data_IF_834064379183
#
_entry.id   IF_834064379183
#
_cell.length_a   1.000
_cell.length_b   1.000
_cell.length_c   1.000
_cell.angle_alpha   90.00
_cell.angle_beta   90.00
_cell.angle_gamma   90.00
#
_symmetry.space_group_name_H-M   'P 1'
#
loop_
_entity.id
_entity.type
_entity.pdbx_description
1 polymer ?
#
# COMPACT_ATOMS: atom_id res chain seq x y z
N UNK A 1 -30.31 -1.27 -35.00
CA UNK A 1 -30.37 -0.65 -33.91
C UNK A 1 -28.92 -2.14 -33.17
N UNK A 2 -29.02 -3.00 -33.81
CA UNK A 2 -28.34 -4.51 -33.49
C UNK A 2 -27.05 -3.93 -34.03
N UNK A 3 -26.36 -3.70 -34.97
CA UNK A 3 -25.51 -3.12 -35.68
C UNK A 3 -24.25 -2.31 -35.09
N UNK A 4 -25.55 -1.28 -34.53
CA UNK A 4 -24.72 -0.13 -33.92
C UNK A 4 -23.63 -0.53 -32.64
N UNK A 5 -25.23 -1.03 -31.75
CA UNK A 5 -24.60 -1.75 -30.42
C UNK A 5 -23.12 -2.77 -30.89
N UNK A 6 -23.26 -3.85 -32.14
CA UNK A 6 -22.47 -4.81 -32.40
C UNK A 6 -21.16 -3.91 -32.33
N UNK A 7 -21.27 -2.77 -33.47
CA UNK A 7 -19.78 -1.74 -33.61
C UNK A 7 -19.62 -0.85 -32.34
N UNK A 8 -20.28 -0.36 -31.69
CA UNK A 8 -19.65 -0.16 -30.27
C UNK A 8 -18.95 -1.22 -29.35
N UNK A 9 -19.65 -2.08 -29.14
CA UNK A 9 -18.52 -3.37 -28.71
C UNK A 9 -17.45 -3.15 -29.04
N UNK A 10 -17.57 -3.75 -30.40
CA UNK A 10 -15.73 -4.49 -30.88
C UNK A 10 -15.12 -2.53 -30.93
N UNK A 11 -15.15 -1.67 -31.18
CA UNK A 11 -14.45 -0.65 -30.55
C UNK A 11 -14.30 -0.55 -29.02
N UNK A 12 -14.73 -0.76 -28.01
CA UNK A 12 -14.69 -0.87 -26.55
C UNK A 12 -13.27 -1.84 -26.38
N UNK A 13 -14.01 -3.16 -27.06
CA UNK A 13 -12.72 -4.27 -26.95
C UNK A 13 -11.31 -4.03 -28.00
N UNK A 14 -11.55 -2.92 -28.87
CA UNK A 14 -10.46 -3.06 -29.12
C UNK A 14 -9.08 -2.03 -28.69
N UNK A 15 -9.98 -1.29 -27.82
CA UNK A 15 -9.46 0.14 -27.09
C UNK A 15 -8.39 -0.75 -25.70
N UNK A 16 -9.88 -1.45 -25.09
CA UNK A 16 -9.22 -2.78 -24.09
C UNK A 16 -7.94 -3.37 -24.60
N UNK A 17 -7.95 -4.02 -25.23
CA UNK A 17 -6.23 -4.31 -25.97
C UNK A 17 -5.38 -3.62 -26.26
N UNK A 18 -5.67 -2.46 -26.62
CA UNK A 18 -5.08 -1.56 -27.09
C UNK A 18 -4.11 -1.13 -25.87
N UNK A 19 -5.08 -0.99 -24.90
CA UNK A 19 -4.57 -0.63 -23.19
C UNK A 19 -4.06 -1.96 -23.06
N UNK A 20 -3.94 -3.03 -23.00
CA UNK A 20 -3.30 -4.04 -22.59
C UNK A 20 -1.95 -4.31 -22.91
N UNK A 21 -1.95 -3.52 -24.41
CA UNK A 21 -0.42 -3.75 -24.09
C UNK A 21 0.26 -2.61 -24.24
N UNK A 22 -0.04 -1.77 -24.04
CA UNK A 22 0.39 -0.69 -23.34
C UNK A 22 1.53 -1.05 -22.51
N UNK A 23 2.82 -0.68 -22.54
CA UNK A 23 3.62 -0.96 -21.31
C UNK A 23 3.13 -0.16 -19.99
N UNK A 24 2.68 0.63 -20.06
CA UNK A 24 2.33 1.76 -18.81
C UNK A 24 1.84 0.79 -18.04
N UNK A 25 0.55 0.25 -18.68
CA UNK A 25 -0.43 -0.66 -18.25
C UNK A 25 0.27 -1.94 -17.53
N UNK A 26 0.95 -2.74 -18.66
CA UNK A 26 1.38 -3.57 -17.58
C UNK A 26 2.18 -3.56 -16.68
N UNK A 27 3.22 -2.62 -16.49
CA UNK A 27 4.23 -1.99 -14.95
C UNK A 27 2.87 -2.22 -14.26
N UNK A 28 2.06 -1.29 -14.72
CA UNK A 28 0.94 -0.71 -13.30
C UNK A 28 0.21 -2.12 -12.46
N UNK A 29 0.20 -2.81 -13.60
CA UNK A 29 -0.68 -4.61 -13.32
C UNK A 29 0.91 -5.19 -12.08
N UNK A 30 1.97 -4.74 -12.50
CA UNK A 30 3.17 -5.66 -11.74
C UNK A 30 3.24 -4.89 -10.63
N UNK A 31 2.60 -3.82 -10.43
CA UNK A 31 2.61 -2.78 -9.29
C UNK A 31 1.54 -3.29 -8.47
N UNK A 32 0.59 -3.21 -8.81
CA UNK A 32 -0.78 -3.71 -8.47
C UNK A 32 -0.75 -5.32 -7.99
N UNK A 33 0.14 -6.26 -8.38
CA UNK A 33 0.26 -7.32 -7.56
C UNK A 33 1.03 -7.43 -6.62
N UNK A 34 1.98 -6.08 -6.41
CA UNK A 34 2.96 -6.14 -5.18
C UNK A 34 2.00 -5.44 -4.14
N UNK A 35 1.43 -4.32 -4.52
CA UNK A 35 0.70 -3.80 -3.62
C UNK A 35 -0.87 -3.87 -3.00
N UNK A 36 -1.02 -4.30 -3.83
CA UNK A 36 -2.95 -5.00 -3.08
C UNK A 36 -3.08 -5.82 -2.06
N UNK A 37 -1.45 -6.80 -1.77
CA UNK A 37 -1.53 -7.57 -0.92
C UNK A 37 -1.15 -7.07 0.26
N UNK A 38 -0.71 -5.93 0.30
CA UNK A 38 -0.65 -4.66 1.91
C UNK A 38 -1.89 -4.92 1.87
N UNK A 39 -3.53 -4.24 1.69
CA UNK A 39 -4.69 -4.42 1.68
C UNK A 39 -5.43 -5.54 2.00
N UNK A 40 -5.37 -6.45 1.62
CA UNK A 40 -5.92 -7.72 1.64
C UNK A 40 -5.48 -8.06 3.13
N UNK A 41 -4.24 -8.32 3.30
CA UNK A 41 -3.86 -8.81 4.62
C UNK A 41 -4.28 -7.90 5.62
N UNK A 42 -4.44 -6.59 5.68
CA UNK A 42 -4.58 -5.39 6.44
C UNK A 42 -6.31 -5.21 6.70
N UNK A 43 -7.17 -5.96 5.89
CA UNK A 43 -8.40 -6.33 5.92
C UNK A 43 -8.77 -7.39 6.30
N UNK A 44 -7.94 -8.44 6.12
CA UNK A 44 -8.23 -9.79 6.86
C UNK A 44 -7.87 -9.64 8.61
N UNK A 45 -6.86 -8.98 8.48
CA UNK A 45 -6.60 -9.18 10.31
C UNK A 45 -7.48 -7.73 11.18
N UNK A 46 -8.39 -6.99 10.26
CA UNK A 46 -9.10 -5.98 10.71
C UNK A 46 -10.53 -6.43 10.88
N UNK A 47 -10.47 -7.70 10.00
CA UNK A 47 -12.04 -8.37 10.29
C UNK A 47 -11.91 -9.65 10.28
N UNK A 48 -10.93 -10.11 11.44
CA UNK A 48 -10.70 -11.18 12.40
C UNK A 48 -11.58 -11.61 13.51
N UNK A 49 -12.83 -12.23 13.02
CA UNK A 49 -13.62 -13.09 13.80
C UNK A 49 -12.73 -13.59 15.37
N UNK A 50 -11.94 -14.25 15.08
CA UNK A 50 -10.92 -14.69 16.33
C UNK A 50 -9.98 -13.91 16.84
N UNK A 51 -10.10 -13.55 18.66
CA UNK A 51 -9.95 -13.12 19.29
C UNK A 51 -8.31 -12.32 19.46
N UNK A 52 -7.66 -12.06 18.32
CA UNK A 52 -6.40 -11.42 18.45
C UNK A 52 -6.11 -10.25 18.56
N UNK A 53 -7.24 -9.43 19.14
CA UNK A 53 -6.97 -7.73 19.51
C UNK A 53 -5.94 -7.42 19.73
N UNK A 54 -5.38 -8.54 21.10
CA UNK A 54 -3.94 -7.96 21.14
C UNK A 54 -2.40 -7.97 20.46
N UNK A 55 -2.81 -8.83 19.27
CA UNK A 55 -2.09 -8.72 18.21
C UNK A 55 -1.87 -7.36 17.06
N UNK A 56 -3.39 -7.35 16.87
CA UNK A 56 -3.87 -6.86 15.83
C UNK A 56 -3.26 -5.26 15.53
N UNK A 57 -3.44 -4.42 16.89
CA UNK A 57 -2.47 -2.81 16.90
C UNK A 57 -1.09 -3.73 16.28
N UNK A 58 -0.26 -4.70 16.68
CA UNK A 58 1.23 -5.07 16.54
C UNK A 58 1.52 -5.01 14.72
N UNK A 59 0.26 -5.91 14.47
CA UNK A 59 0.59 -6.24 12.84
C UNK A 59 -0.29 -5.29 11.88
N UNK A 60 -1.22 -4.71 12.30
CA UNK A 60 -1.55 -3.51 11.37
C UNK A 60 -0.75 -2.08 10.89
N UNK A 61 -0.26 -2.21 12.54
CA UNK A 61 1.39 -0.89 12.72
C UNK A 61 2.41 -1.61 11.96
N UNK A 62 2.90 -2.83 12.01
CA UNK A 62 4.42 -3.40 11.32
C UNK A 62 3.70 -3.51 9.61
N UNK A 63 2.34 -3.43 9.16
CA UNK A 63 2.24 -3.69 7.66
C UNK A 63 1.95 -2.35 7.02
N UNK A 64 1.26 -1.64 8.12
CA UNK A 64 1.61 -0.11 7.27
C UNK A 64 2.78 0.90 7.40
N UNK A 65 3.65 0.65 8.61
CA UNK A 65 5.15 1.14 8.55
C UNK A 65 5.88 0.21 6.86
N UNK A 66 5.67 -1.07 6.65
CA UNK A 66 6.10 -1.75 5.40
C UNK A 66 5.32 -1.06 4.16
N UNK A 67 3.87 -0.48 3.75
CA UNK A 67 3.55 0.58 3.21
C UNK A 67 4.00 1.91 3.25
N UNK A 68 4.29 2.25 4.30
CA UNK A 68 5.09 3.81 3.85
C UNK A 68 6.51 3.56 3.78
N UNK A 69 7.30 2.75 3.82
CA UNK A 69 8.75 2.49 3.69
C UNK A 69 8.70 2.28 2.07
N UNK A 70 7.63 1.76 1.65
CA UNK A 70 7.97 2.09 -0.04
C UNK A 70 8.20 3.49 -0.41
N UNK A 71 7.65 4.81 -0.22
CA UNK A 71 8.16 5.57 -0.45
C UNK A 71 8.17 6.94 0.53
N UNK A 72 8.55 6.79 1.86
CA UNK A 72 9.03 7.56 3.19
C UNK A 72 10.73 7.26 2.88
N UNK A 73 10.99 8.15 3.30
CA UNK A 73 12.54 8.43 3.56
C UNK A 73 12.94 7.58 4.71
N UNK A 74 13.58 6.47 4.81
CA UNK A 74 14.05 5.69 6.09
C UNK A 74 14.03 6.25 7.29
N UNK A 75 14.67 7.38 7.29
CA UNK A 75 15.23 8.16 8.22
C UNK A 75 13.97 8.53 9.25
N UNK A 76 12.82 8.65 8.70
CA UNK A 76 11.74 9.49 9.29
C UNK A 76 10.85 8.10 9.63
N UNK A 77 11.01 7.08 9.23
CA UNK A 77 9.96 5.34 9.45
C UNK A 77 10.92 4.84 10.68
N UNK A 78 12.02 5.34 10.85
CA UNK A 78 12.92 4.75 12.18
C UNK A 78 12.99 5.84 13.27
N UNK A 79 12.96 7.00 13.18
CA UNK A 79 12.96 8.03 14.22
C UNK A 79 11.32 8.50 14.55
N UNK A 80 10.75 8.09 14.04
CA UNK A 80 9.17 9.12 13.91
C UNK A 80 7.83 7.55 14.31
N UNK A 81 7.34 7.67 15.87
CA UNK A 81 6.35 6.79 15.95
C UNK A 81 4.95 7.03 14.95
N UNK A 82 4.59 5.59 14.24
CA UNK A 82 3.41 5.40 13.37
C UNK A 82 2.61 6.77 12.89
N UNK A 83 1.64 6.74 14.26
CA UNK A 83 0.61 7.58 14.07
C UNK A 83 1.07 9.13 13.72
N UNK A 84 2.39 9.71 14.25
CA UNK A 84 2.97 10.57 13.53
C UNK A 84 3.69 10.91 12.32
N UNK A 85 4.10 10.02 11.90
CA UNK A 85 4.55 10.22 10.55
C UNK A 85 3.43 10.59 9.57
N UNK A 86 4.15 12.15 8.92
CA UNK A 86 3.26 12.89 8.05
C UNK A 86 3.97 12.50 6.74
N UNK A 87 2.62 10.90 6.66
CA UNK A 87 2.64 10.51 5.12
C UNK A 87 2.09 11.07 3.87
N UNK A 88 1.74 12.19 4.07
CA UNK A 88 1.32 12.80 3.13
C UNK A 88 2.25 14.44 2.77
N UNK A 89 3.06 14.29 3.37
CA UNK A 89 4.31 15.49 3.39
C UNK A 89 5.24 15.04 2.43
N UNK A 90 5.53 15.93 0.87
CA UNK A 90 6.41 15.01 -0.01
C UNK A 90 7.78 15.55 0.37
N UNK A 91 8.51 16.78 1.44
CA UNK A 91 9.67 16.45 1.83
C UNK A 91 9.99 15.24 3.04
N UNK A 92 9.34 14.29 3.35
CA UNK A 92 9.42 13.41 3.64
C UNK A 92 9.74 11.80 2.88
N UNK A 93 9.33 12.56 2.00
CA UNK A 93 9.01 11.23 0.33
C UNK A 93 10.69 11.13 -0.10
N UNK A 94 10.76 9.39 -0.45
CA UNK A 94 12.28 9.21 -1.04
C UNK A 94 12.34 9.82 -2.69
N UNK A 95 13.16 10.58 -2.89
CA UNK A 95 13.38 10.13 -4.75
C UNK A 95 12.36 9.87 -5.56
N UNK A 96 11.76 10.43 -6.45
CA UNK A 96 11.22 9.53 -7.22
C UNK A 96 11.20 8.55 -8.03
N UNK A 97 12.71 8.40 -8.43
CA UNK A 97 13.50 6.87 -8.71
C UNK A 97 14.02 6.29 -8.00
N UNK A 98 13.80 6.72 -6.80
CA UNK A 98 14.20 5.47 -5.50
C UNK A 98 13.40 4.89 -4.70
N UNK A 99 11.48 5.47 -5.19
CA UNK A 99 10.72 4.63 -4.28
C UNK A 99 10.23 3.12 -4.83
N UNK A 100 10.28 2.28 -3.90
CA UNK A 100 10.13 0.99 -4.36
C UNK A 100 8.96 0.28 -4.73
N UNK A 101 8.98 -0.09 -6.25
CA UNK A 101 7.54 -0.16 -6.70
C UNK A 101 7.57 -2.03 -6.81
N UNK A 102 8.65 -2.47 -6.28
CA UNK A 102 9.00 -4.12 -6.64
C UNK A 102 9.55 -4.70 -7.45
N UNK A 103 10.55 -5.99 -6.91
CA UNK A 103 11.59 -6.66 -7.49
C UNK A 103 11.27 -6.50 -9.01
N UNK A 104 9.93 -7.04 -9.53
CA UNK A 104 9.68 -6.91 -11.29
C UNK A 104 10.00 -5.87 -11.77
N UNK A 105 9.65 -4.63 -11.19
CA UNK A 105 9.72 -3.12 -12.11
C UNK A 105 11.20 -2.85 -12.16
N UNK A 106 11.43 -3.13 -10.63
CA UNK A 106 12.94 -2.60 -10.51
C UNK A 106 14.05 -3.51 -11.87
N UNK A 107 14.23 -4.39 -11.91
CA UNK A 107 14.64 -5.37 -12.73
C UNK A 107 14.28 -4.50 -14.84
N UNK A 108 13.09 -4.35 -14.93
CA UNK A 108 12.87 -3.92 -15.97
C UNK A 108 12.22 -2.43 -16.63
N UNK A 109 12.62 -1.51 -15.49
CA UNK A 109 12.40 -0.04 -15.50
C UNK A 109 12.64 0.34 -16.76
N UNK A 110 13.90 -0.13 -16.80
CA UNK A 110 14.54 0.63 -18.40
C UNK A 110 14.44 0.34 -19.89
N UNK A 111 13.17 -0.59 -19.70
CA UNK A 111 12.68 -0.86 -20.83
C UNK A 111 11.31 0.01 -21.04
N UNK A 112 11.71 1.43 -20.15
CA UNK A 112 10.40 2.46 -20.85
C UNK A 112 10.84 3.48 -20.86
N UNK A 113 10.87 4.30 -21.23
CA UNK A 113 11.40 5.73 -21.69
C UNK A 113 11.70 6.10 -20.34
N UNK A 114 12.31 7.35 -20.04
CA UNK A 114 12.34 8.73 -18.99
C UNK A 114 11.17 8.78 -18.58
N UNK A 115 10.09 9.31 -19.83
CA UNK A 115 8.77 10.19 -19.25
C UNK A 115 7.84 9.23 -18.83
N UNK A 116 7.53 7.94 -19.26
CA UNK A 116 7.10 6.60 -19.11
C UNK A 116 7.25 6.30 -17.52
N UNK A 117 8.65 6.08 -17.33
CA UNK A 117 9.10 5.62 -16.05
C UNK A 117 9.29 6.50 -14.87
N UNK A 118 8.56 8.03 -15.34
CA UNK A 118 8.52 9.22 -14.52
C UNK A 118 6.65 9.04 -14.42
N UNK A 119 5.80 8.90 -15.28
CA UNK A 119 4.59 8.78 -15.14
C UNK A 119 4.00 7.39 -14.34
N UNK A 120 4.92 6.51 -14.78
CA UNK A 120 4.84 4.96 -13.85
C UNK A 120 4.94 5.51 -12.19
N UNK A 121 5.89 6.33 -12.36
CA UNK A 121 6.26 6.08 -10.49
C UNK A 121 5.22 7.09 -9.90
N UNK A 122 4.87 8.36 -10.66
CA UNK A 122 4.03 9.26 -10.08
C UNK A 122 2.53 8.73 -9.98
N UNK A 123 1.97 7.66 -10.53
CA UNK A 123 0.66 7.31 -10.27
C UNK A 123 1.05 5.95 -9.28
N UNK A 124 2.43 5.72 -9.08
CA UNK A 124 2.38 4.29 -8.45
C UNK A 124 2.68 5.25 -6.95
N UNK A 125 3.25 6.14 -6.88
CA UNK A 125 3.29 6.96 -5.57
C UNK A 125 2.19 7.57 -5.46
N UNK A 126 0.96 8.22 -6.11
CA UNK A 126 -0.34 8.90 -5.24
C UNK A 126 -1.04 7.83 -5.19
N UNK A 127 -0.93 6.51 -6.10
CA UNK A 127 -2.04 5.34 -5.11
C UNK A 127 -1.40 4.91 -4.08
N UNK A 128 -0.09 4.71 -3.51
CA UNK A 128 0.33 4.51 -2.40
C UNK A 128 0.03 5.53 -1.18
N UNK A 129 -0.12 6.96 -1.40
CA UNK A 129 -0.25 8.27 -0.59
C UNK A 129 -1.39 7.61 -0.58
N UNK A 130 -2.83 7.48 -1.22
CA UNK A 130 -4.03 7.31 -1.41
C UNK A 130 -4.32 5.88 -0.43
N UNK A 131 -3.62 4.52 -1.10
CA UNK A 131 -3.64 3.98 0.27
C UNK A 131 -3.30 3.65 1.63
N UNK A 132 -2.57 4.54 2.13
CA UNK A 132 -1.98 5.15 3.30
C UNK A 132 -3.17 6.39 3.88
N UNK A 133 -3.64 6.63 3.36
CA UNK A 133 -4.92 7.50 3.96
C UNK A 133 -5.89 7.24 4.12
N UNK A 134 -6.22 5.65 3.13
CA UNK A 134 -7.31 5.01 3.31
C UNK A 134 -7.16 4.01 4.72
N UNK A 135 -5.91 3.64 5.05
CA UNK A 135 -5.59 2.68 5.93
C UNK A 135 -5.76 3.47 7.39
N UNK A 136 -4.93 5.01 7.31
CA UNK A 136 -5.01 5.84 8.45
C UNK A 136 -6.71 6.41 9.11
N UNK A 137 -7.22 6.29 7.94
CA UNK A 137 -8.77 6.63 8.25
C UNK A 137 -9.53 5.85 8.94
N UNK A 138 -9.14 4.50 8.66
CA UNK A 138 -10.04 2.86 9.10
C UNK A 138 -9.44 2.63 10.72
N UNK A 139 -7.98 3.07 10.84
CA UNK A 139 -7.35 2.27 11.89
C UNK A 139 -6.80 3.32 13.25
N UNK A 140 -6.89 3.56 13.86
CA UNK A 140 -6.79 4.14 15.54
C UNK A 140 -5.06 3.96 15.63
N UNK A 141 -4.21 4.29 14.99
CA UNK A 141 -2.71 3.95 15.29
C UNK A 141 -2.55 4.82 16.99
N UNK A 142 -3.10 5.45 17.02
CA UNK A 142 -2.94 5.74 18.80
C UNK A 142 -3.86 5.76 19.48
N UNK A 143 -4.87 4.86 19.49
CA UNK A 143 -5.44 3.63 20.49
C UNK A 143 -4.75 3.50 21.76
N UNK A 144 -5.13 4.12 22.69
CA UNK A 144 -4.31 3.66 23.80
C UNK A 144 -4.89 2.08 24.10
N UNK A 145 -5.91 2.10 24.02
CA UNK A 145 -6.96 0.54 24.46
C UNK A 145 -6.11 -0.39 23.73
N UNK A 146 -6.21 -0.42 22.14
CA UNK A 146 -5.64 -1.62 21.14
C UNK A 146 -4.02 -1.49 21.52
N UNK A 147 -3.39 -0.64 22.16
CA UNK A 147 -1.69 -0.51 22.56
C UNK A 147 -1.71 -1.67 23.90
N UNK A 148 -2.79 -1.61 24.67
CA UNK A 148 -2.30 -2.34 26.27
C UNK A 148 -3.00 -3.67 26.32
N UNK A 149 -3.96 -4.17 25.15
CA UNK A 149 -4.71 -5.31 25.18
C UNK A 149 -3.81 -6.69 24.99
N UNK A 150 -2.15 -6.27 24.69
CA UNK A 150 -1.24 -7.35 24.98
C UNK A 150 -1.65 -7.72 26.08
N UNK A 151 -1.43 -6.86 27.11
CA UNK A 151 -1.76 -7.41 28.61
C UNK A 151 -2.74 -8.57 28.94
N UNK A 152 -3.33 -8.92 28.10
CA UNK A 152 -4.89 -10.01 27.77
C UNK A 152 -4.32 -11.18 27.47
N UNK A 153 -3.26 -11.26 26.31
CA UNK A 153 -2.53 -12.10 25.63
C UNK A 153 -2.27 -13.46 26.98
N UNK A 154 -3.01 -14.68 26.78
CA UNK A 154 -2.36 -15.80 28.20
C UNK A 154 -1.12 -16.04 28.00
N UNK A 155 -0.05 -15.82 27.16
CA UNK A 155 0.98 -16.16 27.17
C UNK A 155 2.08 -14.84 27.41
N UNK A 156 1.28 -13.77 27.76
CA UNK A 156 2.12 -13.07 28.76
C UNK A 156 2.38 -12.87 30.32
N UNK A 157 3.13 -13.12 31.10
CA UNK A 157 2.79 -13.74 32.26
C UNK A 157 2.97 -12.04 33.33
N UNK A 158 1.53 -12.21 34.01
CA UNK A 158 1.19 -11.13 34.94
C UNK A 158 2.29 -10.69 35.75
N UNK A 159 3.22 -9.46 35.04
CA UNK A 159 4.24 -8.81 36.10
C UNK A 159 3.27 -8.10 36.89
N UNK A 160 3.06 -8.34 38.68
CA UNK A 160 2.57 -7.12 39.87
C UNK A 160 4.28 -6.69 40.05
N UNK A 161 4.03 -5.42 39.71
CA UNK A 161 4.78 -4.34 40.16
C UNK A 161 4.62 -4.45 41.23
N UNK A 162 5.76 -4.70 42.59
CA UNK A 162 5.96 -4.99 43.60
C UNK A 162 6.49 -3.30 43.86
#
# INVERSE_FOLDING_TARGET
MIDAVQNDRVLAAENILQKLRDPLTIFFFQFLQLSLPFFTKINREMQSEKPKIQELHSNVTAMYKTLLECYIKRQIILKTPVHQINYENPHNFRPLNEIYLGAQIAMRIDNLDQNQAHILRTRCLDFFIEGATQINQRFDFNSEVLKNMNIINPSTPFRRKI
#
